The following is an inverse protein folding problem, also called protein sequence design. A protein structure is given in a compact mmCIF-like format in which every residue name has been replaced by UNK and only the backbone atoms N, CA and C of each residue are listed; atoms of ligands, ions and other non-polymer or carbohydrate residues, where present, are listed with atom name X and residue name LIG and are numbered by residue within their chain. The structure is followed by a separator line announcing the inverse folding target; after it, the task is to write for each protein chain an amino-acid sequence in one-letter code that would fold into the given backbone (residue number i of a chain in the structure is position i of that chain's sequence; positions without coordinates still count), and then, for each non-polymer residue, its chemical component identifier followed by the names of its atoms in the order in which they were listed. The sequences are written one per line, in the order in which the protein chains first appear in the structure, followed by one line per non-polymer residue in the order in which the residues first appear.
data_IF_024501814612
#
_entry.id   IF_024501814612
#
_cell.length_a   1.000
_cell.length_b   1.000
_cell.length_c   1.000
_cell.angle_alpha   90.00
_cell.angle_beta   90.00
_cell.angle_gamma   90.00
#
_symmetry.space_group_name_H-M   'P 1'
#
loop_
_entity.id
_entity.type
_entity.pdbx_description
1 polymer ?
#
# COMPACT_ATOMS: atom_id res chain seq x y z
N UNK A 1 12.42 2.40 36.40
CA UNK A 1 11.70 0.58 36.15
C UNK A 1 10.66 0.99 35.26
N UNK A 2 10.90 0.71 33.87
CA UNK A 2 10.42 1.03 32.99
C UNK A 2 9.04 -0.39 33.02
N UNK A 3 7.98 0.08 32.69
CA UNK A 3 7.13 -0.47 31.90
C UNK A 3 7.24 -0.57 30.55
N UNK A 4 8.03 -1.59 30.05
CA UNK A 4 7.81 -1.72 28.53
C UNK A 4 6.10 -1.96 27.63
N UNK A 5 5.68 -1.23 27.25
CA UNK A 5 5.03 -0.82 26.30
C UNK A 5 5.17 -2.01 25.67
N UNK A 6 4.10 -3.41 25.82
CA UNK A 6 3.41 -4.13 25.27
C UNK A 6 2.96 -3.73 24.05
N UNK A 7 3.76 -3.57 22.69
CA UNK A 7 3.09 -3.25 21.45
C UNK A 7 1.74 -4.51 21.40
N UNK A 8 0.71 -3.09 20.80
CA UNK A 8 -0.34 -3.88 20.54
C UNK A 8 -0.51 -4.29 19.75
N UNK A 9 -0.43 -5.62 18.53
CA UNK A 9 -0.52 -5.80 17.70
C UNK A 9 -1.82 -6.01 16.46
N UNK A 10 -1.73 -4.40 16.28
CA UNK A 10 -2.71 -4.68 15.72
C UNK A 10 -3.38 -5.37 14.38
N UNK A 11 -4.22 -6.25 14.60
CA UNK A 11 -3.99 -7.10 13.51
C UNK A 11 -4.91 -6.47 12.70
N UNK A 12 -6.12 -5.60 12.71
CA UNK A 12 -6.90 -5.21 11.70
C UNK A 12 -6.19 -3.52 11.53
N UNK A 13 -6.74 -2.95 9.78
CA UNK A 13 -6.64 -1.37 9.84
C UNK A 13 -7.49 -1.33 9.21
N UNK A 14 -7.88 -0.29 9.57
CA UNK A 14 -9.31 0.93 8.96
C UNK A 14 -9.18 1.28 7.53
N UNK A 15 -10.56 2.00 6.96
CA UNK A 15 -10.41 2.72 6.00
C UNK A 15 -9.71 3.95 6.42
N UNK A 16 -8.56 4.49 5.33
CA UNK A 16 -7.65 5.38 5.19
C UNK A 16 -6.23 4.81 6.25
N UNK A 17 -5.98 4.00 6.57
CA UNK A 17 -4.75 3.78 7.34
C UNK A 17 -3.66 3.08 5.44
N UNK A 18 -2.44 3.60 6.13
CA UNK A 18 -1.32 3.08 5.33
C UNK A 18 -0.74 1.87 5.48
N UNK A 19 -1.34 0.95 4.09
CA UNK A 19 -0.85 -0.28 4.38
C UNK A 19 -0.56 -1.17 2.91
N UNK A 20 0.36 -1.99 3.16
CA UNK A 20 0.71 -2.94 2.13
C UNK A 20 0.43 -4.39 1.82
N UNK A 21 -0.47 -4.54 0.33
CA UNK A 21 -1.32 -5.51 -0.30
C UNK A 21 0.00 -6.07 -1.06
N UNK A 22 -0.26 -7.52 -1.04
CA UNK A 22 0.73 -8.46 -2.03
C UNK A 22 -0.59 -9.53 -3.00
N UNK A 23 0.67 -9.43 -4.23
CA UNK A 23 -0.86 -10.26 -5.23
C UNK A 23 0.24 -10.76 -6.41
N UNK A 24 -0.24 -12.36 -7.11
CA UNK A 24 0.23 -12.57 -8.19
C UNK A 24 -0.07 -12.03 -9.11
N UNK A 25 0.71 -11.55 -10.17
CA UNK A 25 0.50 -11.29 -11.14
C UNK A 25 0.30 -11.92 -12.24
N UNK A 26 1.30 -12.33 -12.13
CA UNK A 26 1.51 -13.88 -13.02
C UNK A 26 1.90 -15.16 -12.71
N UNK A 27 1.56 -16.54 -12.89
CA UNK A 27 2.20 -17.36 -12.35
C UNK A 27 3.11 -17.99 -12.95
N UNK A 28 4.50 -18.92 -12.75
CA UNK A 28 5.27 -19.53 -13.20
C UNK A 28 5.00 -19.95 -14.42
N UNK A 29 5.86 -19.42 -15.65
CA UNK A 29 5.10 -19.77 -16.92
C UNK A 29 4.76 -18.47 -17.97
N UNK A 30 4.13 -17.91 -16.98
CA UNK A 30 3.07 -16.82 -17.91
C UNK A 30 3.93 -15.68 -18.03
N UNK A 31 5.27 -15.57 -17.56
CA UNK A 31 5.89 -14.51 -18.23
C UNK A 31 6.60 -14.83 -19.99
N UNK A 32 6.83 -13.34 -20.14
CA UNK A 32 7.19 -13.65 -21.32
C UNK A 32 8.16 -14.54 -22.36
N UNK A 33 8.31 -15.02 -23.27
CA UNK A 33 8.91 -16.12 -23.78
C UNK A 33 10.49 -15.76 -23.71
N UNK A 34 10.89 -14.69 -23.90
CA UNK A 34 12.17 -14.01 -24.39
C UNK A 34 13.31 -13.67 -22.00
N UNK A 35 12.50 -14.14 -21.34
CA UNK A 35 12.74 -14.32 -20.03
C UNK A 35 13.83 -15.07 -19.53
N UNK A 36 14.96 -15.00 -18.65
CA UNK A 36 15.93 -16.38 -18.69
C UNK A 36 14.91 -17.29 -17.88
N UNK A 37 15.56 -18.57 -18.54
CA UNK A 37 14.78 -19.65 -17.78
C UNK A 37 14.34 -20.01 -16.00
N UNK A 38 15.20 -19.24 -15.38
CA UNK A 38 15.32 -18.87 -13.84
C UNK A 38 14.24 -18.40 -13.32
N UNK A 39 13.68 -17.13 -14.09
CA UNK A 39 12.77 -15.82 -14.25
C UNK A 39 11.38 -16.23 -14.68
N UNK A 40 11.62 -17.71 -15.81
CA UNK A 40 10.00 -18.66 -16.42
C UNK A 40 9.87 -19.44 -14.83
N UNK A 41 10.44 -19.60 -14.10
CA UNK A 41 10.30 -20.80 -13.23
C UNK A 41 9.45 -20.48 -11.84
N UNK A 42 9.57 -18.58 -11.62
CA UNK A 42 8.94 -18.18 -10.32
C UNK A 42 7.70 -17.05 -10.59
N UNK A 43 7.03 -17.13 -9.78
CA UNK A 43 5.84 -15.79 -9.77
C UNK A 43 6.64 -14.84 -10.05
N UNK A 44 5.87 -13.85 -10.86
CA UNK A 44 5.80 -12.58 -10.63
C UNK A 44 4.98 -11.27 -9.28
N UNK A 45 5.48 -11.18 -8.66
CA UNK A 45 4.47 -10.86 -7.17
C UNK A 45 4.58 -9.20 -7.66
N UNK A 46 3.26 -8.99 -6.90
CA UNK A 46 3.77 -7.11 -6.70
C UNK A 46 3.51 -6.94 -5.35
N UNK A 47 4.26 -6.06 -4.93
CA UNK A 47 3.69 -5.67 -3.28
C UNK A 47 3.57 -3.70 -3.36
N UNK A 48 2.41 -3.30 -2.96
CA UNK A 48 1.98 -2.23 -3.11
C UNK A 48 1.30 -1.37 -2.23
N UNK A 49 1.89 0.01 -1.63
CA UNK A 49 1.36 0.40 -0.69
C UNK A 49 0.33 1.48 -0.87
N UNK A 50 -0.37 1.76 -0.32
CA UNK A 50 -1.30 2.88 -0.49
C UNK A 50 -2.55 2.63 0.66
N UNK A 51 -3.68 3.70 0.51
CA UNK A 51 -4.26 3.64 1.81
C UNK A 51 -6.01 2.80 1.51
N UNK A 52 -5.96 1.75 2.80
CA UNK A 52 -7.01 1.23 2.85
C UNK A 52 -8.57 1.72 2.06
N UNK A 53 -9.05 1.29 1.51
CA UNK A 53 -10.38 1.77 1.11
C UNK A 53 -11.35 1.37 1.85
N UNK A 54 -11.27 -0.21 2.03
CA UNK A 54 -12.35 -1.18 3.20
C UNK A 54 -12.84 -0.25 4.56
N UNK A 55 -13.59 -0.20 5.01
CA UNK A 55 -14.27 0.35 6.56
C UNK A 55 -12.92 -0.56 7.54
N UNK A 56 -13.05 -2.01 7.17
CA UNK A 56 -11.64 -2.19 8.15
C UNK A 56 -11.38 -3.65 7.21
N UNK A 57 -10.53 -3.95 7.54
CA UNK A 57 -10.08 -5.40 7.41
C UNK A 57 -8.76 -5.95 7.93
N UNK A 58 -9.03 -7.29 8.15
CA UNK A 58 -7.54 -7.84 8.69
C UNK A 58 -6.31 -8.24 8.13
N UNK A 59 -5.03 -8.75 8.44
CA UNK A 59 -4.31 -9.46 8.15
C UNK A 59 -4.13 -10.57 7.37
N UNK A 60 -3.62 -10.89 6.00
CA UNK A 60 -4.79 -11.74 5.20
C UNK A 60 -5.69 -12.07 4.33
N UNK A 61 -6.62 -10.56 4.62
CA UNK A 61 -7.99 -10.20 4.00
C UNK A 61 -7.49 -9.97 2.45
N UNK A 62 -8.70 -10.11 1.40
CA UNK A 62 -8.68 -9.40 0.19
C UNK A 62 -8.80 -7.76 0.27
N UNK A 63 -8.18 -7.39 -0.01
CA UNK A 63 -8.86 -5.83 0.31
C UNK A 63 -8.19 -4.86 -1.48
N UNK A 64 -9.06 -3.44 -1.07
CA UNK A 64 -8.68 -2.18 -2.13
C UNK A 64 -7.71 -1.13 -1.08
N UNK A 65 -6.98 -0.77 -1.94
CA UNK A 65 -6.11 0.13 -1.62
C UNK A 65 -6.06 1.22 -2.52
N UNK A 66 -6.19 2.84 -2.56
CA UNK A 66 -5.93 3.75 -3.11
C UNK A 66 -4.38 4.40 -3.28
N UNK A 67 -3.74 4.15 -4.10
CA UNK A 67 -2.41 4.61 -4.24
C UNK A 67 -2.02 5.86 -4.22
N UNK A 68 -0.82 6.44 -4.18
CA UNK A 68 -0.82 8.13 -3.77
C UNK A 68 -1.22 8.84 -4.92
N UNK A 69 -0.76 8.11 -6.12
CA UNK A 69 -1.40 8.92 -7.48
C UNK A 69 -3.08 8.44 -7.56
N UNK A 70 -3.77 8.07 -6.99
CA UNK A 70 -4.51 7.73 -7.21
C UNK A 70 -5.28 6.60 -7.62
N UNK A 71 -5.06 5.62 -8.18
CA UNK A 71 -5.14 4.29 -8.61
C UNK A 71 -5.74 3.23 -7.35
N UNK A 72 -6.59 2.57 -7.83
CA UNK A 72 -7.76 1.21 -7.05
C UNK A 72 -6.80 0.22 -7.61
N UNK A 73 -6.08 -0.62 -6.28
CA UNK A 73 -5.61 -1.92 -6.82
C UNK A 73 -6.13 -2.95 -6.07
N UNK A 74 -6.35 -4.14 -6.13
CA UNK A 74 -6.68 -5.55 -5.10
C UNK A 74 -5.66 -6.23 -4.80
N UNK A 75 -5.52 -6.51 -3.36
CA UNK A 75 -4.31 -8.06 -3.05
C UNK A 75 -4.72 -8.03 -1.82
N UNK A 76 -3.75 -9.12 -1.42
CA UNK A 76 -4.29 -9.62 -0.28
C UNK A 76 -3.13 -8.40 1.04
N UNK A 77 -4.40 -8.33 2.26
CA UNK A 77 -3.23 -7.17 3.04
C UNK A 77 -2.31 -8.05 3.82
N UNK A 78 -1.32 -7.55 3.72
CA UNK A 78 0.07 -8.17 4.24
C UNK A 78 1.01 -7.39 5.28
N UNK A 79 0.94 -6.11 5.64
CA UNK A 79 1.20 -5.33 6.44
C UNK A 79 0.30 -4.46 6.98
N UNK A 80 0.56 -4.28 8.34
CA UNK A 80 -0.11 -2.48 8.32
C UNK A 80 1.21 -1.41 8.66
N UNK A 81 1.01 -0.31 8.71
CA UNK A 81 1.63 0.55 8.65
C UNK A 81 3.24 0.18 8.22
N UNK A 82 3.27 -0.19 7.38
CA UNK A 82 4.84 -0.42 6.38
C UNK A 82 5.74 0.59 6.28
N UNK A 83 6.80 0.13 7.04
CA UNK A 83 8.55 1.11 7.61
C UNK A 83 9.07 0.40 6.34
N UNK A 84 10.02 1.29 5.91
CA UNK A 84 11.30 0.77 5.33
C UNK A 84 12.66 0.81 6.46
N UNK A 85 13.35 -0.32 6.64
CA UNK A 85 14.02 -1.12 7.61
C UNK A 85 15.44 -0.59 7.40
N UNK A 86 15.38 -0.08 5.83
CA UNK A 86 17.04 1.10 5.54
C UNK A 86 16.32 2.54 5.81
N UNK A 87 17.16 2.86 6.78
CA UNK A 87 16.53 3.74 7.57
C UNK A 87 16.31 5.06 7.20
N UNK A 88 15.13 5.93 7.19
CA UNK A 88 14.56 7.24 6.81
C UNK A 88 13.68 7.57 8.01
N UNK A 89 13.70 6.82 9.31
CA UNK A 89 12.93 7.13 9.93
C UNK A 89 11.45 5.97 9.85
N UNK A 90 10.52 6.35 10.85
CA UNK A 90 8.79 5.98 10.39
C UNK A 90 7.96 7.15 9.99
N UNK A 91 7.15 6.48 8.81
CA UNK A 91 6.21 6.94 7.71
C UNK A 91 5.32 8.19 8.68
N UNK A 92 5.45 9.50 9.06
CA UNK A 92 4.68 10.49 9.74
C UNK A 92 3.33 10.78 8.93
N UNK A 93 2.10 10.21 9.37
CA UNK A 93 0.90 9.90 8.96
C UNK A 93 0.59 11.09 8.18
N UNK A 94 0.78 12.54 8.93
CA UNK A 94 0.32 13.84 8.36
C UNK A 94 1.09 13.97 7.04
N UNK A 95 2.73 13.97 7.07
CA UNK A 95 3.10 13.75 5.45
C UNK A 95 2.71 12.50 4.11
N UNK A 96 2.11 11.78 4.78
CA UNK A 96 1.19 10.80 3.70
C UNK A 96 0.73 11.26 3.05
N UNK A 97 -0.94 12.24 3.29
CA UNK A 97 -1.74 12.91 2.95
C UNK A 97 -1.46 14.35 1.86
N UNK A 98 -0.81 15.11 2.41
CA UNK A 98 -0.79 16.55 2.14
C UNK A 98 -0.25 16.12 0.75
N UNK A 99 0.37 15.54 0.21
CA UNK A 99 0.77 15.62 -1.45
C UNK A 99 -0.88 15.39 -2.36
N UNK A 100 -1.50 14.74 -1.74
CA UNK A 100 -3.30 14.44 -2.37
C UNK A 100 -3.97 15.62 -2.06
N UNK A 101 -4.09 16.02 -0.87
CA UNK A 101 -4.80 17.09 -0.50
C UNK A 101 -4.27 18.61 -1.50
N UNK A 102 -2.90 19.01 -1.30
CA UNK A 102 -2.85 20.51 -2.18
C UNK A 102 -3.09 19.69 -4.03
N UNK A 103 -2.76 18.55 -4.45
CA UNK A 103 -3.27 18.34 -5.41
C UNK A 103 -4.66 18.35 -5.59
N UNK A 104 -5.38 18.68 -4.92
CA UNK A 104 -7.22 18.56 -4.85
C UNK A 104 -7.33 20.01 -4.67
N UNK A 105 -6.78 20.91 -3.81
CA UNK A 105 -6.83 21.96 -3.74
C UNK A 105 -6.35 23.24 -5.22
N UNK A 106 -5.16 22.72 -5.44
CA UNK A 106 -4.80 23.09 -6.77
C UNK A 106 -6.07 23.32 -7.99
N UNK A 107 -6.22 21.80 -8.08
CA UNK A 107 -6.88 21.38 -8.97
C UNK A 107 -8.84 22.76 -9.28
N UNK A 108 -9.23 22.58 -7.82
CA UNK A 108 -9.99 23.44 -7.27
C UNK A 108 -10.08 24.46 -8.08
N UNK A 109 -8.93 25.61 -7.64
CA UNK A 109 -8.78 27.05 -8.22
C UNK A 109 -8.41 26.58 -9.92
N UNK A 110 -8.13 25.71 -9.93
CA UNK A 110 -8.27 25.76 -11.89
C UNK A 110 -9.04 25.72 -12.92
N UNK A 111 -10.25 24.67 -12.22
CA UNK A 111 -11.26 25.11 -12.55
C UNK A 111 -12.17 26.02 -11.91
N UNK A 112 -12.19 27.47 -11.62
CA UNK A 112 -12.68 28.34 -11.37
C UNK A 112 -13.32 29.64 -12.94
N UNK A 113 -13.26 29.33 -14.02
CA UNK A 113 -12.74 30.43 -14.56
C UNK A 113 -13.14 29.90 -16.10
N UNK A 114 -14.56 28.88 -15.93
CA UNK A 114 -15.37 28.27 -17.35
C UNK A 114 -16.84 28.47 -16.49
#
# INVERSE_FOLDING_TARGET
MSKEKESIIEESAVSGDWVEIWKVILEPGERASQVPEDTQKVPLEMRMRGFLVNERANLGESVSIRTRIGRLVEGKLVSLHPRYNHTFGEPQKELLAIGQELRTLLKKEGDGDE
#
